data_IF_261575509345
#
_entry.id   IF_261575509345
#
_cell.length_a   1.000
_cell.length_b   1.000
_cell.length_c   1.000
_cell.angle_alpha   90.00
_cell.angle_beta   90.00
_cell.angle_gamma   90.00
#
_symmetry.space_group_name_H-M   'P 1'
#
loop_
_entity.id
_entity.type
_entity.pdbx_description
1 polymer ?
#
# COMPACT_ATOMS: atom_id res chain seq x y z
N UNK A 1 41.59 34.36 -52.55
CA UNK A 1 41.30 33.16 -51.27
C UNK A 1 40.11 34.16 -50.59
N UNK A 2 39.02 33.97 -50.75
CA UNK A 2 38.00 34.68 -49.92
C UNK A 2 36.52 33.62 -49.32
N UNK A 3 37.16 32.53 -49.09
CA UNK A 3 36.62 31.51 -47.97
C UNK A 3 37.21 30.89 -47.06
N UNK A 4 35.81 30.60 -46.27
CA UNK A 4 37.29 30.38 -44.37
C UNK A 4 36.93 30.88 -43.30
N UNK A 5 35.90 32.27 -43.32
CA UNK A 5 35.64 32.74 -41.95
C UNK A 5 33.99 32.37 -41.96
N UNK A 6 33.29 32.63 -42.75
CA UNK A 6 31.69 33.02 -42.66
C UNK A 6 31.48 31.48 -42.15
N UNK A 7 32.06 30.56 -42.88
CA UNK A 7 31.54 28.89 -42.69
C UNK A 7 32.06 28.25 -41.51
N UNK A 8 32.88 28.99 -40.50
CA UNK A 8 33.33 28.44 -39.27
C UNK A 8 32.10 29.01 -38.50
N UNK A 9 32.22 30.37 -38.83
CA UNK A 9 31.28 31.01 -37.72
C UNK A 9 29.48 30.61 -37.95
N UNK A 10 29.04 30.25 -39.37
CA UNK A 10 27.59 29.60 -39.51
C UNK A 10 27.64 28.26 -38.79
N UNK A 11 28.68 27.64 -38.42
CA UNK A 11 28.83 26.13 -37.78
C UNK A 11 28.57 26.42 -36.42
N UNK A 12 29.47 27.04 -35.78
CA UNK A 12 29.37 27.10 -34.37
C UNK A 12 27.93 27.92 -34.01
N UNK A 13 27.36 28.81 -34.62
CA UNK A 13 25.69 29.24 -34.18
C UNK A 13 25.21 28.23 -34.21
N UNK A 14 24.84 27.28 -35.80
CA UNK A 14 23.89 26.02 -35.67
C UNK A 14 23.94 25.02 -34.48
N UNK A 15 25.50 25.22 -33.78
CA UNK A 15 25.52 23.96 -32.84
C UNK A 15 25.24 24.91 -31.16
N UNK A 16 25.47 25.70 -31.34
CA UNK A 16 24.47 26.35 -29.81
C UNK A 16 23.01 26.61 -30.35
N UNK A 17 22.57 26.41 -31.19
CA UNK A 17 20.86 26.69 -31.14
C UNK A 17 19.95 25.78 -31.29
N UNK A 18 21.23 23.76 -31.59
CA UNK A 18 20.53 22.85 -31.54
C UNK A 18 21.03 22.14 -30.34
N UNK A 19 21.35 23.31 -29.35
CA UNK A 19 22.31 22.50 -27.43
C UNK A 19 21.76 23.15 -26.58
N UNK A 20 20.39 23.79 -26.74
CA UNK A 20 19.05 23.54 -26.05
C UNK A 20 17.96 23.02 -25.67
N UNK A 21 17.82 22.22 -26.17
CA UNK A 21 17.24 20.83 -25.82
C UNK A 21 17.63 20.49 -24.17
N UNK A 22 16.53 22.11 -23.78
CA UNK A 22 16.99 21.48 -21.85
C UNK A 22 16.12 20.61 -21.85
N UNK A 23 16.43 19.06 -21.56
CA UNK A 23 15.86 18.09 -21.02
C UNK A 23 15.10 18.67 -19.69
N UNK A 24 13.97 19.49 -19.94
CA UNK A 24 13.60 19.62 -18.50
C UNK A 24 12.79 18.02 -18.28
N UNK A 25 13.43 17.66 -16.94
CA UNK A 25 13.30 16.64 -16.30
C UNK A 25 11.63 16.60 -16.35
N UNK A 26 10.74 15.38 -16.29
CA UNK A 26 9.70 15.51 -16.49
C UNK A 26 9.81 15.47 -15.21
N UNK A 27 9.15 16.65 -14.30
CA UNK A 27 8.81 16.29 -13.24
C UNK A 27 7.45 15.55 -12.56
N UNK A 28 7.94 14.37 -11.92
CA UNK A 28 6.80 13.55 -11.80
C UNK A 28 6.12 14.03 -10.96
N UNK A 29 4.38 13.92 -10.52
CA UNK A 29 3.57 14.65 -9.74
C UNK A 29 4.37 13.93 -8.73
N UNK A 30 3.70 14.44 -7.38
CA UNK A 30 3.71 13.92 -6.16
C UNK A 30 3.50 12.16 -5.87
N UNK A 31 3.84 11.49 -4.99
CA UNK A 31 3.23 9.99 -4.70
C UNK A 31 1.88 10.72 -4.04
N UNK A 32 0.75 9.44 -4.77
CA UNK A 32 -0.73 9.84 -4.29
C UNK A 32 -0.76 9.01 -2.97
N UNK A 33 -0.93 9.74 -1.42
CA UNK A 33 -0.89 8.75 -0.44
C UNK A 33 -3.03 8.89 -0.85
N UNK A 34 -3.28 7.61 -1.09
CA UNK A 34 -4.72 7.42 -0.82
C UNK A 34 -5.87 6.47 0.38
N UNK A 35 -4.78 5.75 0.42
CA UNK A 35 -5.44 5.07 1.71
C UNK A 35 -4.49 5.04 3.17
N UNK A 36 -5.01 4.36 3.69
CA UNK A 36 -4.39 3.84 5.05
C UNK A 36 -4.70 2.44 5.51
N UNK A 37 -4.32 1.72 6.42
CA UNK A 37 -4.19 0.53 6.72
C UNK A 37 -4.23 0.99 8.42
N UNK A 38 -5.17 0.20 8.75
CA UNK A 38 -5.01 0.15 10.43
C UNK A 38 -5.09 -1.72 10.88
N UNK A 39 -3.88 -2.06 11.42
CA UNK A 39 -3.70 -3.85 11.74
C UNK A 39 -4.79 -3.79 13.49
N UNK A 40 -5.87 -3.79 13.77
CA UNK A 40 -6.81 -3.58 14.40
C UNK A 40 -5.96 -4.93 15.69
N UNK A 41 -6.01 -3.62 16.89
CA UNK A 41 -5.34 -4.44 18.28
C UNK A 41 -6.28 -3.88 19.48
N UNK A 42 -5.58 -4.60 20.61
CA UNK A 42 -5.97 -4.16 21.96
C UNK A 42 -5.34 -2.68 22.16
N UNK A 43 -4.47 -2.17 21.58
CA UNK A 43 -3.60 -0.97 21.92
C UNK A 43 -3.90 0.27 21.27
N UNK A 44 -4.52 0.15 19.98
CA UNK A 44 -4.83 0.96 19.16
C UNK A 44 -5.94 1.80 18.81
N UNK A 45 -6.56 2.64 18.41
CA UNK A 45 -7.81 2.95 18.13
C UNK A 45 -7.84 3.59 16.40
N UNK A 46 -8.40 3.42 15.44
CA UNK A 46 -8.18 3.90 14.27
C UNK A 46 -8.62 5.53 14.39
N UNK A 47 -7.51 6.60 14.49
CA UNK A 47 -7.61 7.90 14.71
C UNK A 47 -6.18 8.51 14.41
N UNK A 48 -6.13 9.57 13.71
CA UNK A 48 -5.64 10.18 13.01
C UNK A 48 -5.89 11.31 12.07
N UNK A 49 -5.13 11.95 11.58
CA UNK A 49 -4.91 13.11 10.78
C UNK A 49 -4.67 13.12 9.14
N UNK A 50 -4.99 11.50 8.70
CA UNK A 50 -3.81 11.43 7.83
C UNK A 50 -4.89 12.20 6.17
N UNK A 51 -6.27 12.28 6.03
CA UNK A 51 -6.81 13.77 5.68
C UNK A 51 -5.69 14.38 5.02
N UNK A 52 -4.91 15.22 5.98
CA UNK A 52 -3.65 15.77 5.49
C UNK A 52 -2.65 15.43 4.44
N UNK A 53 -2.53 14.30 4.52
CA UNK A 53 -1.90 13.56 3.04
C UNK A 53 -2.58 13.19 1.74
N UNK A 54 -3.65 13.41 2.02
CA UNK A 54 -4.43 12.96 0.72
C UNK A 54 -5.70 11.59 0.96
N UNK A 55 -4.94 10.92 1.93
CA UNK A 55 -6.37 10.10 2.40
C UNK A 55 -6.82 9.66 2.28
N UNK A 56 -7.82 8.93 2.21
CA UNK A 56 -9.37 8.61 1.65
C UNK A 56 -10.08 7.60 2.04
N UNK A 57 -9.10 6.67 1.90
CA UNK A 57 -9.42 4.95 2.12
C UNK A 57 -9.43 4.37 3.43
N UNK A 58 -10.23 3.81 3.95
CA UNK A 58 -9.36 2.94 4.96
C UNK A 58 -9.29 1.77 5.19
N UNK A 59 -8.68 1.09 5.53
CA UNK A 59 -8.62 -0.05 5.55
C UNK A 59 -8.27 -1.06 7.04
N UNK A 60 -9.41 -1.59 8.07
CA UNK A 60 -9.00 -2.55 8.53
C UNK A 60 -8.65 -3.56 8.22
N UNK A 61 -7.14 -3.76 8.67
CA UNK A 61 -6.48 -5.47 8.19
C UNK A 61 -7.72 -6.10 8.20
N UNK A 62 -8.08 -6.58 9.74
CA UNK A 62 -9.00 -7.56 10.12
C UNK A 62 -10.71 -7.00 9.98
N UNK A 63 -11.58 -7.85 9.95
CA UNK A 63 -12.78 -7.84 9.96
C UNK A 63 -12.52 -8.53 11.27
N UNK A 64 -12.42 -10.11 10.59
CA UNK A 64 -12.53 -10.67 11.85
C UNK A 64 -10.82 -11.32 12.12
N UNK A 65 -10.28 -11.54 13.43
CA UNK A 65 -8.82 -12.13 13.76
C UNK A 65 -9.11 -12.75 14.58
N UNK A 66 -8.65 -14.09 14.49
CA UNK A 66 -9.07 -15.22 15.61
C UNK A 66 -9.86 -15.31 16.38
N UNK A 67 -10.86 -15.68 15.22
CA UNK A 67 -12.38 -15.83 15.23
C UNK A 67 -13.00 -14.87 16.42
N UNK A 68 -12.79 -13.47 16.37
CA UNK A 68 -13.74 -12.28 16.71
C UNK A 68 -13.47 -11.23 15.85
N UNK A 69 -14.51 -10.54 15.87
CA UNK A 69 -14.90 -9.62 15.16
C UNK A 69 -14.54 -8.10 16.01
N UNK A 70 -14.61 -7.57 15.11
CA UNK A 70 -14.16 -5.97 15.22
C UNK A 70 -15.35 -4.92 14.96
N UNK A 71 -16.36 -5.84 14.49
CA UNK A 71 -17.32 -5.48 14.40
C UNK A 71 -18.91 -5.65 14.74
N UNK A 72 -19.80 -5.28 15.66
CA UNK A 72 -20.71 -5.48 15.89
C UNK A 72 -21.61 -6.56 14.75
N UNK A 73 -22.15 -7.66 15.83
CA UNK A 73 -22.74 -9.29 14.91
C UNK A 73 -23.74 -9.78 15.85
N UNK A 74 -24.43 -10.44 14.89
CA UNK A 74 -25.36 -11.48 16.17
C UNK A 74 -24.61 -13.08 16.67
N UNK A 75 -24.16 -13.10 15.45
CA UNK A 75 -23.59 -14.59 15.86
C UNK A 75 -22.14 -15.01 15.83
N UNK A 76 -21.27 -13.94 16.18
CA UNK A 76 -19.61 -13.61 16.18
C UNK A 76 -19.60 -13.04 17.43
N UNK A 77 -18.98 -13.33 18.02
CA UNK A 77 -17.71 -13.02 19.27
C UNK A 77 -17.39 -11.73 19.18
N UNK A 78 -17.76 -10.58 19.39
CA UNK A 78 -17.00 -9.39 19.39
C UNK A 78 -15.41 -9.00 20.27
N UNK A 79 -14.68 -8.49 19.91
CA UNK A 79 -13.37 -7.79 20.64
C UNK A 79 -14.45 -7.19 21.76
N UNK A 80 -13.71 -7.28 23.14
CA UNK A 80 -14.30 -6.20 24.30
C UNK A 80 -14.02 -5.19 24.05
N UNK A 81 -13.18 -4.34 23.35
CA UNK A 81 -13.04 -2.88 23.05
C UNK A 81 -13.76 -3.03 21.76
N UNK A 82 -14.80 -1.97 21.37
CA UNK A 82 -14.67 -1.77 19.81
C UNK A 82 -14.46 -0.46 19.30
N UNK A 83 -13.67 -0.21 18.14
CA UNK A 83 -13.66 1.32 17.79
C UNK A 83 -15.29 1.71 17.46
N UNK A 84 -15.47 3.20 17.98
CA UNK A 84 -16.34 4.06 17.62
C UNK A 84 -16.51 4.24 16.25
N UNK A 85 -17.46 3.14 15.31
CA UNK A 85 -17.19 3.31 14.11
C UNK A 85 -18.22 4.31 13.33
N UNK A 86 -19.10 4.78 14.20
CA UNK A 86 -20.09 5.93 13.77
C UNK A 86 -19.23 7.39 13.34
N UNK A 87 -17.95 7.67 14.83
CA UNK A 87 -16.99 8.41 14.47
C UNK A 87 -15.89 8.27 13.51
N UNK A 88 -15.47 7.02 13.16
CA UNK A 88 -14.56 6.43 11.91
C UNK A 88 -15.38 6.81 10.28
N UNK A 89 -16.69 6.61 10.89
CA UNK A 89 -17.56 7.03 9.42
C UNK A 89 -17.39 8.74 8.88
N UNK A 90 -17.44 9.52 10.00
CA UNK A 90 -16.97 10.85 9.70
C UNK A 90 -16.01 10.92 9.71
N UNK A 91 -15.07 10.47 9.28
CA UNK A 91 -13.60 11.44 9.40
C UNK A 91 -13.50 11.11 7.47
N UNK A 92 -12.69 12.57 7.39
CA UNK A 92 -12.32 12.87 5.93
C UNK A 92 -11.42 11.64 5.00
N UNK A 93 -10.67 10.95 6.07
CA UNK A 93 -9.47 9.74 6.07
C UNK A 93 -10.69 8.80 5.42
N UNK A 94 -11.52 7.97 5.75
CA UNK A 94 -12.65 7.12 5.88
C UNK A 94 -13.73 6.95 5.07
N UNK A 95 -13.76 8.01 4.04
CA UNK A 95 -14.78 8.45 2.88
C UNK A 95 -15.24 6.81 2.13
N UNK A 96 -14.12 6.31 1.95
CA UNK A 96 -14.13 4.93 1.54
C UNK A 96 -13.68 3.53 2.37
N UNK A 97 -13.91 2.26 2.16
CA UNK A 97 -13.99 1.37 3.02
C UNK A 97 -13.47 0.12 1.77
N UNK A 98 -11.95 0.00 1.91
CA UNK A 98 -11.49 -1.39 1.69
C UNK A 98 -11.83 -2.12 2.99
N UNK A 99 -13.05 -3.23 3.27
CA UNK A 99 -13.62 -4.19 4.39
C UNK A 99 -12.58 -4.94 4.46
N UNK A 100 -11.24 -5.33 5.77
CA UNK A 100 -10.82 -6.92 5.78
C UNK A 100 -11.41 -7.89 6.22
N UNK A 101 -11.38 -8.68 6.02
CA UNK A 101 -11.99 -9.90 5.66
C UNK A 101 -11.22 -10.83 7.58
N UNK A 102 -11.77 -11.93 7.34
CA UNK A 102 -11.34 -12.93 7.73
C UNK A 102 -9.50 -13.45 8.33
N UNK A 103 -8.94 -13.33 9.09
CA UNK A 103 -7.86 -13.77 9.12
C UNK A 103 -7.20 -14.65 10.28
N UNK A 104 -6.01 -14.43 10.95
CA UNK A 104 -5.22 -14.86 12.20
C UNK A 104 -4.11 -14.02 12.10
N UNK A 105 -3.75 -13.58 13.40
CA UNK A 105 -2.36 -12.76 13.60
C UNK A 105 -1.08 -13.82 13.54
N UNK A 106 -0.96 -14.85 14.22
CA UNK A 106 -0.19 -15.74 13.16
C UNK A 106 -0.18 -16.17 11.96
N UNK A 107 0.61 -15.70 11.20
CA UNK A 107 0.56 -16.17 9.55
C UNK A 107 0.79 -17.55 9.05
N UNK A 108 1.53 -18.02 10.24
CA UNK A 108 2.11 -20.16 9.99
C UNK A 108 0.35 -20.38 9.36
N UNK A 109 -0.64 -20.00 10.43
CA UNK A 109 -2.08 -20.81 10.99
C UNK A 109 -2.40 -19.56 10.38
N UNK A 110 -2.39 -18.85 9.79
CA UNK A 110 -3.21 -18.45 8.60
C UNK A 110 -3.15 -19.01 6.87
N UNK A 111 -1.61 -18.99 7.18
CA UNK A 111 -1.62 -19.86 5.61
C UNK A 111 -2.01 -21.15 5.73
N UNK A 112 -1.94 -22.32 6.84
CA UNK A 112 -2.73 -22.93 6.69
C UNK A 112 -3.75 -23.23 6.67
N UNK A 113 -4.52 -22.34 6.98
CA UNK A 113 -6.15 -22.32 7.60
C UNK A 113 -6.78 -21.14 6.15
N UNK A 114 -6.25 -21.18 5.13
CA UNK A 114 -6.65 -20.44 3.99
C UNK A 114 -7.91 -20.51 3.57
N UNK A 115 -8.20 -22.47 3.70
CA UNK A 115 -9.60 -22.25 2.75
C UNK A 115 -10.48 -22.05 3.70
N UNK A 116 -10.53 -22.19 5.38
CA UNK A 116 -11.40 -22.17 6.41
C UNK A 116 -11.18 -20.43 6.25
N UNK A 117 -10.26 -19.89 6.38
CA UNK A 117 -10.58 -18.24 6.04
C UNK A 117 -11.53 -18.36 5.29
N UNK A 118 -11.54 -18.44 4.22
CA UNK A 118 -12.37 -18.19 2.89
C UNK A 118 -13.94 -18.07 3.72
N UNK A 119 -13.89 -19.47 4.07
CA UNK A 119 -15.88 -19.83 4.41
C UNK A 119 -16.07 -18.71 5.75
N UNK A 120 -15.31 -18.27 6.54
CA UNK A 120 -14.84 -17.52 8.04
C UNK A 120 -15.33 -16.21 7.49
N UNK A 121 -14.39 -15.69 6.60
CA UNK A 121 -14.96 -14.54 5.63
C UNK A 121 -16.43 -14.14 5.01
N UNK A 122 -16.86 -15.06 4.48
CA UNK A 122 -18.44 -15.42 3.73
C UNK A 122 -19.59 -15.41 4.56
N UNK A 123 -18.87 -16.14 6.09
CA UNK A 123 -20.00 -16.06 7.72
C UNK A 123 -19.81 -15.10 8.00
N UNK A 124 -18.61 -14.22 8.13
CA UNK A 124 -18.45 -13.08 8.78
C UNK A 124 -19.73 -12.19 7.89
N UNK A 125 -19.53 -11.83 6.94
CA UNK A 125 -20.77 -10.54 5.41
C UNK A 125 -21.63 -10.81 5.86
N UNK A 126 -22.21 -12.35 6.38
CA UNK A 126 -23.27 -12.63 6.88
C UNK A 126 -24.29 -12.28 7.82
N UNK A 127 -23.40 -12.51 8.76
CA UNK A 127 -23.41 -11.96 9.95
C UNK A 127 -23.40 -11.25 11.07
N UNK A 128 -22.44 -9.95 10.15
CA UNK A 128 -22.26 -8.91 10.83
C UNK A 128 -23.02 -7.75 10.05
N UNK A 129 -23.45 -6.37 10.88
CA UNK A 129 -24.00 -5.39 10.71
C UNK A 129 -23.06 -4.02 10.11
N UNK A 130 -22.76 -3.85 9.24
CA UNK A 130 -21.70 -3.20 8.64
C UNK A 130 -22.47 -1.57 9.28
N UNK A 131 -21.90 -0.27 9.61
CA UNK A 131 -22.43 0.47 10.00
C UNK A 131 -21.84 1.35 8.86
N UNK A 132 -20.97 0.97 7.65
CA UNK A 132 -21.27 1.91 6.43
C UNK A 132 -20.68 0.38 5.33
N UNK A 133 -21.35 0.84 3.97
CA UNK A 133 -21.22 -0.08 2.64
C UNK A 133 -19.81 0.15 2.58
N UNK A 134 -19.01 -1.52 2.15
CA UNK A 134 -17.68 -1.55 1.72
C UNK A 134 -17.60 -0.98 0.57
N UNK A 135 -16.73 -0.41 -0.21
CA UNK A 135 -16.20 0.19 -1.45
C UNK A 135 -15.73 -1.22 -2.05
N UNK A 136 -14.81 -2.08 -1.50
CA UNK A 136 -13.91 -2.99 -1.99
C UNK A 136 -13.63 -4.21 -0.76
N UNK A 137 -12.69 -5.69 -0.39
CA UNK A 137 -12.85 -6.05 0.44
C UNK A 137 -10.98 -6.62 0.42
N UNK A 138 -10.46 -6.94 1.75
CA UNK A 138 -9.40 -7.25 1.76
C UNK A 138 -9.17 -8.58 2.81
N UNK A 139 -8.40 -9.81 1.77
CA UNK A 139 -8.56 -10.64 2.34
C UNK A 139 -6.92 -10.49 2.88
N UNK A 140 -6.89 -10.82 4.28
CA UNK A 140 -5.51 -10.68 5.22
C UNK A 140 -4.64 -11.61 5.26
N UNK A 141 -4.72 -12.85 4.76
CA UNK A 141 -3.81 -13.77 4.04
C UNK A 141 -1.98 -13.61 3.67
N UNK A 142 -1.27 -13.03 3.77
CA UNK A 142 -0.20 -12.75 2.84
C UNK A 142 0.67 -13.78 1.89
N UNK A 143 1.08 -12.96 1.20
CA UNK A 143 1.38 -14.38 0.27
C UNK A 143 3.11 -13.57 0.10
N UNK A 144 3.86 -14.80 -0.03
CA UNK A 144 5.55 -14.40 -0.78
C UNK A 144 5.85 -15.87 -1.18
N UNK A 145 6.97 -15.56 -1.80
CA UNK A 145 7.46 -16.51 -2.76
C UNK A 145 7.62 -18.14 -2.23
N UNK A 146 8.10 -18.49 -1.16
CA UNK A 146 8.34 -19.43 -0.32
C UNK A 146 6.97 -20.08 -0.12
N UNK A 147 6.01 -19.80 -0.69
CA UNK A 147 4.50 -20.41 0.10
C UNK A 147 3.83 -21.55 -1.02
N UNK A 148 4.48 -22.67 -0.84
CA UNK A 148 4.34 -23.63 -1.01
C UNK A 148 2.96 -24.24 -1.90
N UNK A 149 2.24 -23.32 -0.91
CA UNK A 149 0.28 -23.93 -1.33
C UNK A 149 0.10 -22.77 -1.52
N UNK A 150 0.50 -21.82 -2.73
CA UNK A 150 -0.17 -20.27 -2.90
C UNK A 150 -1.30 -20.44 -3.91
N UNK A 151 -1.45 -21.76 -4.27
CA UNK A 151 -2.95 -22.06 -5.29
C UNK A 151 -4.09 -22.43 -4.73
N UNK A 152 -3.96 -22.71 -3.39
CA UNK A 152 -5.02 -22.68 -2.15
C UNK A 152 -5.51 -21.35 -1.97
N UNK A 153 -4.81 -20.42 -1.67
CA UNK A 153 -4.88 -18.65 -1.58
C UNK A 153 -5.84 -18.23 -3.25
N UNK A 154 -5.05 -18.50 -4.47
CA UNK A 154 -6.03 -18.15 -5.56
C UNK A 154 -7.44 -18.59 -5.61
N UNK A 155 -7.63 -20.32 -5.13
CA UNK A 155 -8.78 -20.68 -5.50
C UNK A 155 -9.63 -20.02 -4.06
N UNK A 156 -8.91 -19.75 -3.03
CA UNK A 156 -10.17 -19.25 -2.21
C UNK A 156 -10.41 -17.54 -2.46
N UNK A 157 -9.10 -16.92 -3.07
CA UNK A 157 -9.81 -15.40 -3.54
C UNK A 157 -10.97 -15.33 -4.76
N UNK A 158 -10.97 -16.66 -5.04
CA UNK A 158 -11.93 -17.23 -6.33
C UNK A 158 -13.53 -16.59 -5.96
N UNK A 159 -13.53 -17.14 -4.67
CA UNK A 159 -15.13 -17.54 -3.50
C UNK A 159 -15.17 -16.21 -3.04
N UNK A 160 -14.46 -15.26 -3.24
CA UNK A 160 -14.85 -14.17 -2.38
C UNK A 160 -15.25 -13.11 -2.91
N UNK A 161 -15.72 -12.19 -2.29
CA UNK A 161 -16.76 -10.39 -3.10
C UNK A 161 -15.43 -10.16 -3.43
N UNK A 162 -15.94 -8.96 -4.99
CA UNK A 162 -15.29 -8.04 -5.07
C UNK A 162 -15.71 -6.97 -5.54
N UNK A 163 -15.07 -5.92 -5.65
CA UNK A 163 -13.49 -5.95 -5.82
C UNK A 163 -12.78 -6.40 -4.26
N UNK A 164 -12.05 -7.21 -5.01
CA UNK A 164 -10.80 -7.59 -3.71
C UNK A 164 -9.28 -7.56 -3.83
N UNK A 165 -8.43 -7.33 -2.88
CA UNK A 165 -7.31 -6.86 -2.40
C UNK A 165 -6.83 -8.03 -1.95
N UNK A 166 -5.25 -8.57 -2.29
CA UNK A 166 -4.38 -9.45 -1.08
C UNK A 166 -3.55 -8.78 -1.07
N UNK A 167 -2.35 -8.91 -0.27
CA UNK A 167 -0.82 -8.43 0.31
C UNK A 167 -0.07 -9.83 -0.38
N UNK A 168 1.09 -9.30 -1.19
CA UNK A 168 2.45 -9.56 -0.77
C UNK A 168 3.63 -8.98 -0.53
N UNK A 169 4.16 -9.83 0.03
CA UNK A 169 6.20 -9.71 -0.03
C UNK A 169 6.82 -10.39 -0.33
N UNK A 170 8.36 -10.02 -0.34
CA UNK A 170 9.35 -11.14 -0.13
C UNK A 170 10.23 -10.83 0.85
N UNK A 171 10.91 -11.81 1.34
CA UNK A 171 11.92 -11.55 2.48
C UNK A 171 13.24 -11.64 1.22
N UNK A 172 13.52 -11.39 0.46
CA UNK A 172 14.61 -11.11 -0.37
C UNK A 172 14.31 -9.77 -0.80
N UNK A 173 15.57 -8.97 -1.45
CA UNK A 173 15.55 -7.77 -1.89
C UNK A 173 14.70 -7.16 -3.12
N UNK A 174 15.29 -8.62 -4.52
CA UNK A 174 14.72 -8.67 -5.38
C UNK A 174 14.82 -9.71 -6.00
N UNK A 175 13.35 -10.60 -5.38
CA UNK A 175 13.34 -12.11 -6.01
C UNK A 175 13.04 -12.23 -7.40
N UNK A 176 13.56 -12.97 -8.10
CA UNK A 176 13.70 -13.75 -9.01
C UNK A 176 12.13 -14.79 -9.37
N UNK A 177 11.69 -13.36 -11.08
CA UNK A 177 10.74 -13.89 -11.32
C UNK A 177 9.22 -14.11 -10.59
N UNK A 178 9.69 -12.66 -10.00
CA UNK A 178 8.62 -12.41 -9.17
C UNK A 178 6.74 -12.21 -9.74
N UNK A 179 6.80 -11.41 -10.85
CA UNK A 179 5.73 -10.96 -11.39
C UNK A 179 4.86 -12.40 -11.88
N UNK A 180 6.14 -13.57 -12.61
CA UNK A 180 5.74 -14.74 -13.16
C UNK A 180 5.12 -15.49 -11.78
N UNK A 181 5.69 -15.50 -10.76
CA UNK A 181 5.07 -16.47 -9.50
C UNK A 181 3.76 -15.96 -9.10
N UNK A 182 3.28 -14.45 -8.85
CA UNK A 182 2.33 -13.69 -8.89
C UNK A 182 1.03 -14.20 -9.64
N UNK A 183 1.81 -13.66 -11.14
CA UNK A 183 0.78 -14.03 -12.30
C UNK A 183 0.34 -16.01 -12.15
N UNK A 184 1.17 -16.76 -11.71
CA UNK A 184 0.74 -18.13 -11.49
C UNK A 184 -0.44 -18.48 -10.59
N UNK A 185 -0.97 -17.87 -9.60
CA UNK A 185 -1.88 -18.64 -8.82
C UNK A 185 -3.21 -17.31 -8.76
N UNK A 186 -2.57 -15.41 -8.75
CA UNK A 186 -3.54 -14.48 -8.43
C UNK A 186 -4.39 -14.38 -9.85
N UNK A 187 -6.07 -14.78 -8.88
CA UNK A 187 -7.12 -14.58 -10.27
C UNK A 187 -7.03 -13.06 -10.92
N UNK A 188 -7.74 -13.27 -11.95
CA UNK A 188 -7.41 -11.95 -12.95
C UNK A 188 -8.35 -10.41 -12.59
N UNK A 189 -9.18 -11.19 -11.59
CA UNK A 189 -10.03 -9.70 -10.81
C UNK A 189 -9.44 -8.91 -9.64
N UNK A 190 -8.42 -10.01 -9.33
CA UNK A 190 -8.09 -9.52 -7.64
C UNK A 190 -6.95 -8.53 -7.94
N UNK A 191 -6.66 -7.63 -7.25
CA UNK A 191 -5.96 -6.62 -6.72
C UNK A 191 -4.74 -6.88 -5.82
N UNK A 192 -3.68 -6.04 -5.85
CA UNK A 192 -2.85 -6.58 -5.03
C UNK A 192 -2.12 -5.18 -4.45
N UNK A 193 -1.96 -5.53 -2.97
CA UNK A 193 -1.32 -4.49 -2.60
C UNK A 193 0.51 -5.07 -2.01
N UNK A 194 1.38 -4.75 -2.62
CA UNK A 194 2.63 -5.00 -2.71
C UNK A 194 3.72 -3.91 -1.37
N UNK A 195 3.67 -5.19 -0.57
CA UNK A 195 4.50 -4.47 0.89
C UNK A 195 5.92 -4.25 0.12
N UNK A 196 6.21 -2.82 0.18
CA UNK A 196 7.25 -2.28 0.19
C UNK A 196 8.96 -2.83 0.27
N UNK A 197 8.64 -3.31 1.87
CA UNK A 197 9.77 -3.97 2.28
C UNK A 197 10.80 -2.69 2.80
N UNK A 198 10.81 -1.99 3.02
CA UNK A 198 11.39 -0.80 3.31
C UNK A 198 11.39 -0.44 4.56
N UNK A 199 10.47 -0.70 5.41
CA UNK A 199 9.73 -0.72 6.77
C UNK A 199 11.00 -2.34 7.82
N UNK A 200 10.62 -3.34 6.97
CA UNK A 200 11.54 -4.34 7.67
C UNK A 200 13.46 -4.33 7.15
N UNK A 201 13.63 -3.47 6.17
CA UNK A 201 14.82 -3.23 5.85
C UNK A 201 15.02 -4.11 4.56
N UNK A 202 14.78 -4.85 4.12
CA UNK A 202 14.43 -6.08 3.02
C UNK A 202 15.16 -5.29 1.61
N UNK A 203 14.40 -4.01 1.45
CA UNK A 203 14.92 -3.45 0.22
C UNK A 203 14.72 -1.55 0.50
N UNK A 204 15.18 -0.95 -0.47
CA UNK A 204 15.04 0.45 -0.79
C UNK A 204 14.23 0.44 -1.32
N UNK A 205 13.27 1.84 -1.46
CA UNK A 205 12.17 2.12 -1.79
C UNK A 205 12.49 2.45 -3.68
N UNK A 206 13.42 2.63 -4.00
CA UNK A 206 13.68 2.75 -5.51
C UNK A 206 13.65 1.50 -6.11
N UNK A 207 14.33 0.30 -5.30
CA UNK A 207 13.75 -1.39 -5.90
C UNK A 207 12.15 -1.67 -5.28
N UNK A 208 11.57 -0.71 -4.57
CA UNK A 208 10.08 -1.02 -4.37
C UNK A 208 9.42 -0.85 -5.51
N UNK A 209 9.78 0.73 -5.65
CA UNK A 209 9.10 1.15 -7.20
C UNK A 209 9.26 0.30 -8.83
N UNK A 210 10.63 -0.12 -8.69
CA UNK A 210 11.39 -0.64 -10.03
C UNK A 210 10.22 -2.31 -9.91
N UNK A 211 10.04 -2.51 -8.48
CA UNK A 211 9.22 -4.31 -8.98
C UNK A 211 8.04 -3.71 -8.75
N UNK A 212 7.68 -2.78 -8.64
CA UNK A 212 5.76 -2.64 -8.60
C UNK A 212 5.74 -2.09 -9.81
N UNK A 213 6.56 -1.34 -10.50
CA UNK A 213 6.06 -1.48 -11.97
C UNK A 213 6.39 -2.65 -12.78
N UNK A 214 7.28 -3.71 -12.58
CA UNK A 214 7.14 -4.59 -13.28
C UNK A 214 6.28 -5.57 -13.46
N UNK A 215 5.79 -5.56 -11.75
CA UNK A 215 4.46 -6.43 -11.42
C UNK A 215 3.41 -5.83 -12.41
N UNK A 216 3.13 -4.79 -12.11
CA UNK A 216 2.36 -3.95 -13.02
C UNK A 216 2.16 -4.22 -14.32
N UNK A 217 3.29 -4.19 -15.24
CA UNK A 217 3.59 -4.59 -16.69
C UNK A 217 3.03 -5.55 -16.62
N UNK A 218 2.88 -6.99 -15.60
CA UNK A 218 2.78 -8.52 -16.03
C UNK A 218 1.24 -8.82 -15.94
N UNK A 219 1.05 -8.08 -14.60
CA UNK A 219 -0.38 -8.15 -14.31
C UNK A 219 -1.63 -7.00 -14.91
N UNK A 220 -1.58 -6.22 -15.36
CA UNK A 220 -2.29 -5.08 -15.74
C UNK A 220 -1.88 -3.80 -15.05
N UNK A 221 -1.90 -2.67 -15.57
CA UNK A 221 -1.71 -1.36 -15.31
C UNK A 221 -2.67 -0.94 -14.11
N UNK A 222 -2.68 -0.21 -12.98
CA UNK A 222 -3.15 0.26 -12.01
C UNK A 222 -3.94 -1.38 -10.98
N UNK A 223 -3.59 -2.37 -11.27
CA UNK A 223 -3.86 -3.67 -10.33
C UNK A 223 -2.61 -4.06 -9.00
N UNK A 224 -1.23 -3.52 -8.82
CA UNK A 224 -0.35 -3.45 -7.70
C UNK A 224 -0.19 -1.79 -7.63
N UNK A 225 -0.59 -1.65 -6.63
CA UNK A 225 -0.31 -0.57 -5.21
C UNK A 225 0.56 -1.01 -4.13
N UNK A 226 1.60 0.35 -4.24
CA UNK A 226 2.91 0.47 -3.28
C UNK A 226 1.88 0.25 -1.80
N UNK A 227 2.01 -0.62 -0.74
CA UNK A 227 2.39 -0.39 0.94
C UNK A 227 3.15 0.39 1.37
N UNK A 228 3.14 1.44 2.13
CA UNK A 228 4.43 2.61 2.29
C UNK A 228 4.54 1.63 3.75
N UNK A 229 5.34 0.93 4.07
CA UNK A 229 5.64 0.60 5.57
C UNK A 229 6.30 1.70 6.43
N UNK A 230 5.12 2.91 7.45
CA UNK A 230 5.54 3.46 7.98
C UNK A 230 6.10 3.34 9.66
N UNK A 231 6.61 1.74 9.86
CA UNK A 231 7.89 1.45 10.59
C UNK A 231 9.48 1.27 10.74
N UNK A 232 10.21 0.51 11.14
CA UNK A 232 11.42 0.15 10.93
C UNK A 232 11.67 -0.34 11.85
N UNK A 233 12.53 -1.51 11.41
CA UNK A 233 13.21 -2.82 12.84
C UNK A 233 14.29 -1.84 13.20
N UNK A 234 14.58 -2.40 14.18
CA UNK A 234 15.78 -1.54 14.99
C UNK A 234 16.60 -3.02 15.20
N UNK A 235 17.87 -2.94 15.47
CA UNK A 235 18.61 -3.37 15.67
C UNK A 235 18.37 -5.08 16.41
N UNK A 236 17.63 -4.95 17.61
CA UNK A 236 16.95 -5.74 18.43
C UNK A 236 16.05 -6.38 17.92
N UNK A 237 15.75 -6.18 16.51
CA UNK A 237 14.62 -7.18 16.39
C UNK A 237 13.14 -6.22 16.77
N UNK A 238 12.96 -5.15 17.42
CA UNK A 238 11.72 -4.73 17.36
C UNK A 238 11.31 -3.45 16.68
N UNK A 239 10.05 -3.44 16.12
CA UNK A 239 9.24 -2.18 15.42
C UNK A 239 9.16 -0.91 16.13
N UNK A 240 9.99 -0.15 15.99
CA UNK A 240 9.50 1.61 15.77
C UNK A 240 8.68 2.23 14.73
N UNK A 241 8.19 3.62 15.23
CA UNK A 241 7.55 4.17 13.76
C UNK A 241 8.97 4.32 13.32
N UNK A 242 8.82 4.89 11.64
CA UNK A 242 9.22 5.70 11.47
C UNK A 242 8.86 6.93 11.03
N UNK A 243 10.17 7.90 11.37
CA UNK A 243 10.78 9.29 11.35
C UNK A 243 9.88 9.92 10.16
N UNK A 244 9.53 11.29 10.60
CA UNK A 244 8.94 12.01 9.43
C UNK A 244 9.76 12.24 7.86
N UNK A 245 11.14 12.18 8.07
CA UNK A 245 12.27 12.55 6.84
C UNK A 245 12.24 10.86 6.45
N UNK A 246 12.11 9.93 6.77
CA UNK A 246 12.20 8.32 6.67
C UNK A 246 11.44 8.53 5.44
N UNK A 247 9.79 8.90 6.01
CA UNK A 247 8.59 9.04 5.23
C UNK A 247 8.61 9.69 4.22
N UNK A 248 9.06 10.61 4.15
CA UNK A 248 9.50 11.85 3.41
C UNK A 248 10.34 11.17 2.23
N UNK A 249 11.44 10.52 2.59
CA UNK A 249 12.34 9.96 1.37
C UNK A 249 11.79 8.97 1.03
N UNK A 250 11.12 7.80 1.31
CA UNK A 250 9.85 7.35 0.54
C UNK A 250 9.09 7.31 -0.72
N UNK A 251 8.07 8.63 0.67
CA UNK A 251 7.34 8.83 -0.31
C UNK A 251 7.83 9.99 -1.71
N UNK A 252 9.15 10.49 -1.57
CA UNK A 252 9.47 11.18 -2.88
C UNK A 252 10.53 10.23 -3.84
N UNK A 253 10.68 8.45 -3.77
CA UNK A 253 10.91 7.74 -4.44
C UNK A 253 9.93 7.32 -5.02
N UNK A 254 8.45 7.50 -4.35
CA UNK A 254 7.17 6.94 -5.08
C UNK A 254 6.84 8.52 -5.74
N UNK A 255 7.58 9.32 -6.32
CA UNK A 255 6.50 10.13 -7.32
C UNK A 255 5.96 9.46 -8.71
N UNK A 256 4.83 9.97 -8.81
CA UNK A 256 4.02 8.77 -9.62
C UNK A 256 3.21 7.85 -9.41
N UNK A 257 3.19 7.27 -8.23
CA UNK A 257 2.58 6.16 -7.69
C UNK A 257 1.27 6.53 -6.99
N UNK A 258 0.80 5.92 -6.96
CA UNK A 258 -0.03 5.58 -5.83
C UNK A 258 0.11 4.93 -4.43
N UNK A 259 0.01 5.26 -2.94
CA UNK A 259 0.15 4.54 -1.87
C UNK A 259 -0.54 4.46 -1.01
N UNK A 260 -0.58 3.17 -0.28
CA UNK A 260 -1.29 3.05 0.91
C UNK A 260 -0.45 2.93 2.15
N UNK A 261 -0.47 3.65 3.23
CA UNK A 261 0.15 3.42 4.56
C UNK A 261 0.09 2.25 5.37
N UNK A 262 1.11 1.37 5.99
CA UNK A 262 0.70 0.44 6.64
C UNK A 262 1.84 0.81 8.05
N UNK A 263 1.38 0.86 9.22
CA UNK A 263 0.37 1.15 10.03
C UNK A 263 -0.33 2.84 10.03
N UNK A 264 -1.08 3.04 9.75
CA UNK A 264 -1.53 4.77 10.49
C UNK A 264 -1.58 4.78 11.90
N UNK A 265 -2.45 3.91 12.47
CA UNK A 265 -2.60 4.12 14.19
C UNK A 265 -1.52 3.74 14.90
N UNK A 266 -0.40 2.89 14.55
CA UNK A 266 1.07 2.42 15.42
C UNK A 266 1.76 3.58 14.71
N UNK A 267 1.74 3.84 13.93
CA UNK A 267 3.28 4.49 13.37
C UNK A 267 3.49 5.77 13.24
N UNK A 268 1.92 6.67 12.58
CA UNK A 268 1.44 7.91 12.37
C UNK A 268 1.17 8.61 12.92
N UNK A 269 1.44 9.25 13.69
CA UNK A 269 1.21 10.10 15.01
C UNK A 269 1.06 11.74 14.44
N UNK A 270 0.42 12.10 14.97
CA UNK A 270 -0.06 13.81 14.49
C UNK A 270 1.20 14.65 13.92
N UNK A 271 1.78 14.70 14.69
CA UNK A 271 3.36 15.34 14.47
C UNK A 271 3.81 14.57 13.24
N UNK A 272 4.00 13.81 13.05
CA UNK A 272 4.79 12.52 11.50
C UNK A 272 3.75 13.74 10.50
N UNK A 273 2.08 13.43 10.42
CA UNK A 273 1.38 13.52 9.58
C UNK A 273 1.54 15.18 9.64
N UNK A 274 1.56 16.15 10.31
CA UNK A 274 1.85 17.04 9.55
C UNK A 274 2.99 17.89 9.39
N UNK A 275 4.76 17.30 9.82
CA UNK A 275 5.76 17.35 9.12
C UNK A 275 5.42 17.00 7.84
N UNK A 276 4.68 15.94 7.23
CA UNK A 276 5.36 15.09 6.02
C UNK A 276 4.11 15.81 5.11
N UNK A 277 2.77 16.14 5.69
CA UNK A 277 2.02 17.15 4.98
C UNK A 277 2.34 18.43 4.63
N UNK A 278 3.13 18.97 5.82
CA UNK A 278 3.70 20.80 5.31
C UNK A 278 4.58 20.20 4.23
N UNK A 279 5.65 19.20 4.26
CA UNK A 279 6.73 19.23 3.00
C UNK A 279 6.34 18.83 1.74
N UNK A 280 5.45 17.93 1.81
CA UNK A 280 4.34 17.95 0.37
C UNK A 280 3.98 19.30 -0.27
N UNK A 281 3.35 19.94 1.00
CA UNK A 281 2.91 21.63 0.55
C UNK A 281 4.05 22.06 -0.26
N UNK A 282 5.07 22.29 0.61
CA UNK A 282 6.22 23.15 0.06
C UNK A 282 6.96 22.54 -0.97
N UNK A 283 7.25 21.20 -1.12
CA UNK A 283 7.83 20.65 -2.16
C UNK A 283 7.16 20.09 -3.60
N UNK A 284 5.84 20.51 -3.41
CA UNK A 284 4.85 20.28 -4.52
C UNK A 284 4.21 21.10 -4.68
N UNK A 285 4.33 22.38 -4.44
CA UNK A 285 3.42 23.76 -4.49
C UNK A 285 3.02 23.88 -6.17
N UNK A 286 3.57 23.55 -6.96
CA UNK A 286 2.65 23.64 -8.30
C UNK A 286 1.68 22.63 -8.31
N UNK A 287 1.69 20.99 -7.92
CA UNK A 287 0.62 20.17 -8.07
C UNK A 287 -0.14 20.18 -7.20
N UNK A 288 -0.30 20.98 -5.79
CA UNK A 288 -1.41 21.07 -5.39
C UNK A 288 -2.19 22.66 -5.46
#
# INVERSE_FOLDING_TARGET
MKYSISLIIGVFVMVIITGMVVVEKRQLPPAQVIGVFWQPDLHSQPEGNWDLLGVTTFIPQFGTVDGKSWFQGERISAWQTLPNWKKVKQQAWSKHLILGLSGRYNETEARAQVEDLGVESLNFLKNTDFPFKADAYYFPVEADPTWLRVHALGKTLETLPKPLWVSIYSAEAEPLHYDLWLKSWLPEQTNVFFQDGVGTGVRTAEQAVKIANQLNKTIGNHRVVIILEAFRMTEDHKTRAATPWEIIEQLKAYEGQQVYIFDGPHYMNRWSVYTVALWQKLAYRRFL
#
